data_IF_835400423692
#
_entry.id   IF_835400423692
#
_cell.length_a   1.000
_cell.length_b   1.000
_cell.length_c   1.000
_cell.angle_alpha   90.00
_cell.angle_beta   90.00
_cell.angle_gamma   90.00
#
_symmetry.space_group_name_H-M   'P 1'
#
loop_
_entity.id
_entity.type
_entity.pdbx_description
1 polymer ?
#
# COMPACT_ATOMS: atom_id res chain seq x y z
N UNK A 1 0.07 16.65 16.16
CA UNK A 1 0.55 17.77 15.72
C UNK A 1 0.62 18.72 14.96
N UNK A 2 1.54 20.20 15.49
CA UNK A 2 1.40 21.05 15.17
C UNK A 2 1.39 22.02 14.05
N UNK A 3 2.70 20.90 13.24
CA UNK A 3 2.73 21.38 11.99
C UNK A 3 2.65 20.20 10.86
N UNK A 4 2.30 20.17 9.84
CA UNK A 4 2.92 19.15 8.89
C UNK A 4 4.14 18.65 8.55
N UNK A 5 4.50 17.65 8.00
CA UNK A 5 6.06 17.49 7.72
C UNK A 5 5.93 18.33 6.38
N UNK A 6 7.82 18.26 6.13
CA UNK A 6 8.24 18.92 4.85
C UNK A 6 8.70 17.99 4.02
N UNK A 7 8.50 17.73 2.95
CA UNK A 7 8.90 16.78 2.04
C UNK A 7 10.78 17.37 2.03
N UNK A 8 11.89 15.96 1.78
CA UNK A 8 13.21 16.39 1.39
C UNK A 8 13.80 15.14 0.75
N UNK A 9 14.70 15.32 0.06
CA UNK A 9 15.36 14.59 -1.00
C UNK A 9 16.15 13.58 0.32
N UNK A 10 15.70 12.02 0.16
CA UNK A 10 16.55 11.53 0.82
C UNK A 10 16.83 9.92 -0.04
N UNK A 11 18.04 9.32 -0.14
CA UNK A 11 18.78 8.69 -0.83
C UNK A 11 17.99 8.64 -2.24
N UNK A 12 18.03 9.90 -2.81
CA UNK A 12 17.69 9.82 -4.52
C UNK A 12 16.06 9.74 -4.75
N UNK A 13 14.94 9.69 -2.92
CA UNK A 13 13.86 9.63 -2.99
C UNK A 13 12.85 10.65 -2.19
N UNK A 14 11.72 11.31 -2.58
CA UNK A 14 10.95 12.43 -1.87
C UNK A 14 10.20 11.85 -0.84
N UNK A 15 11.10 12.10 0.60
CA UNK A 15 10.34 11.47 1.81
C UNK A 15 10.22 12.77 2.96
N UNK A 16 9.57 12.25 3.97
CA UNK A 16 9.89 12.92 5.23
C UNK A 16 10.35 12.68 6.34
N UNK A 17 10.46 13.23 7.30
CA UNK A 17 11.03 12.72 8.92
C UNK A 17 10.09 11.56 8.99
N UNK A 18 9.13 11.54 8.82
CA UNK A 18 7.95 10.38 9.80
C UNK A 18 8.62 9.12 9.31
N UNK A 19 9.49 9.19 8.62
CA UNK A 19 10.00 8.15 7.68
C UNK A 19 11.59 8.16 7.46
N UNK A 20 12.08 8.95 8.18
CA UNK A 20 13.72 8.89 8.00
C UNK A 20 14.32 8.54 9.64
N UNK A 21 13.49 8.99 10.02
CA UNK A 21 14.13 9.30 11.69
C UNK A 21 14.38 8.03 12.17
N UNK A 22 13.70 6.97 11.96
CA UNK A 22 14.15 5.83 12.00
C UNK A 22 15.01 4.66 11.31
N UNK A 23 15.13 5.15 10.43
CA UNK A 23 16.12 4.90 8.99
C UNK A 23 17.09 3.46 9.55
N UNK A 24 17.79 3.98 10.42
CA UNK A 24 19.25 3.39 10.64
C UNK A 24 18.35 1.36 11.27
N UNK A 25 17.21 2.12 11.76
CA UNK A 25 16.63 0.65 12.24
C UNK A 25 15.91 -0.08 11.07
N UNK A 26 15.30 0.65 9.98
CA UNK A 26 14.16 0.03 8.79
C UNK A 26 15.72 -0.23 7.94
N UNK A 27 16.43 0.10 7.66
CA UNK A 27 17.79 -0.29 6.51
C UNK A 27 18.45 -1.61 7.39
N UNK A 28 18.53 -1.42 8.41
CA UNK A 28 19.28 -2.64 9.22
C UNK A 28 18.66 -3.71 9.65
N UNK A 29 17.13 -4.30 9.68
CA UNK A 29 16.28 -4.46 10.29
C UNK A 29 16.60 -6.34 10.06
N UNK A 30 15.91 -6.53 10.32
CA UNK A 30 16.38 -8.62 9.99
C UNK A 30 14.54 -9.13 10.02
N UNK A 31 14.74 -9.32 8.62
CA UNK A 31 13.45 -10.30 7.93
C UNK A 31 14.04 -11.78 8.95
N UNK A 32 12.64 -12.33 8.91
CA UNK A 32 12.60 -14.34 9.44
C UNK A 32 12.04 -14.54 7.76
N UNK A 33 12.51 -16.18 7.62
CA UNK A 33 12.14 -16.56 6.72
C UNK A 33 11.23 -17.09 6.42
N UNK A 34 10.50 -16.41 7.05
CA UNK A 34 8.94 -17.02 6.97
C UNK A 34 7.93 -15.58 6.64
N UNK A 35 8.52 -14.25 6.77
CA UNK A 35 8.05 -12.95 6.89
C UNK A 35 7.64 -12.95 5.35
N UNK A 36 6.13 -12.19 5.49
CA UNK A 36 5.43 -11.56 4.08
C UNK A 36 5.64 -10.53 4.05
N UNK A 37 6.25 -10.01 2.89
CA UNK A 37 6.12 -8.53 2.80
C UNK A 37 5.11 -8.06 1.95
N UNK A 38 4.24 -7.23 2.33
CA UNK A 38 3.06 -6.81 1.47
C UNK A 38 3.41 -5.47 0.78
N UNK A 39 3.90 -4.75 -0.08
CA UNK A 39 4.53 -3.37 -0.68
C UNK A 39 3.67 -3.22 -1.98
N UNK A 40 3.41 -1.98 -1.83
CA UNK A 40 2.44 -0.79 -2.94
C UNK A 40 3.30 0.51 -2.88
N UNK A 41 2.76 0.73 -4.08
CA UNK A 41 3.16 2.44 -4.45
C UNK A 41 1.61 2.92 -2.98
N UNK A 42 1.75 4.08 -2.27
CA UNK A 42 0.96 4.52 -1.43
C UNK A 42 -0.33 4.50 -2.18
N UNK A 43 -1.72 4.11 -1.52
CA UNK A 43 -2.98 4.30 -2.08
C UNK A 43 -3.36 3.02 -3.25
N UNK A 44 -2.22 2.63 -3.95
CA UNK A 44 -2.84 0.80 -4.34
C UNK A 44 -3.17 -0.14 -4.11
N UNK A 45 -3.99 -0.05 -2.83
CA UNK A 45 -4.87 -1.32 -2.39
C UNK A 45 -3.91 -2.11 -0.94
N UNK A 46 -3.37 -1.27 -0.71
CA UNK A 46 -2.42 -1.96 1.03
C UNK A 46 -3.09 -2.68 1.93
N UNK A 47 -4.04 -1.72 2.30
CA UNK A 47 -4.95 -2.44 3.23
C UNK A 47 -6.20 -3.49 3.12
N UNK A 48 -6.52 -3.36 1.65
CA UNK A 48 -7.30 -4.46 1.40
C UNK A 48 -6.33 -5.83 0.78
N UNK A 49 -5.09 -6.02 0.39
CA UNK A 49 -4.49 -6.87 0.75
C UNK A 49 -4.51 -7.30 1.74
N UNK A 50 -3.41 -6.53 2.93
CA UNK A 50 -3.40 -6.80 4.03
C UNK A 50 -4.41 -7.49 5.04
N UNK A 51 -5.75 -7.14 4.69
CA UNK A 51 -6.64 -8.07 5.06
C UNK A 51 -7.16 -8.95 4.54
N UNK A 52 -6.81 -9.63 3.24
CA UNK A 52 -6.64 -10.66 2.67
C UNK A 52 -5.76 -11.52 3.68
N UNK A 53 -4.33 -11.10 3.18
CA UNK A 53 -3.54 -12.27 3.43
C UNK A 53 -3.75 -12.47 4.79
N UNK A 54 -4.12 -11.57 6.11
CA UNK A 54 -4.26 -11.66 7.33
C UNK A 54 -5.94 -12.52 7.53
N UNK A 55 -6.80 -12.56 7.34
CA UNK A 55 -7.51 -13.56 7.25
C UNK A 55 -7.70 -14.66 5.99
N UNK A 56 -6.53 -14.90 5.65
CA UNK A 56 -6.11 -16.25 5.14
C UNK A 56 -5.10 -16.40 6.00
N UNK A 57 -4.16 -16.37 6.65
CA UNK A 57 -3.27 -16.69 7.85
C UNK A 57 -4.22 -17.56 9.02
N UNK A 58 -4.96 -16.08 9.62
CA UNK A 58 -5.47 -16.05 11.21
C UNK A 58 -7.21 -15.87 11.06
N UNK A 59 -7.66 -15.86 10.14
CA UNK A 59 -9.10 -15.54 10.02
C UNK A 59 -9.74 -16.94 11.34
N UNK A 60 -9.03 -18.11 11.13
CA UNK A 60 -9.81 -18.46 11.91
C UNK A 60 -8.82 -19.16 13.44
N UNK A 61 -8.16 -18.60 13.48
CA UNK A 61 -7.10 -18.73 14.61
C UNK A 61 -7.84 -18.09 16.13
N UNK A 62 -8.15 -19.49 17.10
CA UNK A 62 -8.59 -19.35 18.39
C UNK A 62 -7.85 -18.20 19.43
N UNK A 63 -8.69 -17.17 19.80
CA UNK A 63 -8.35 -16.39 20.63
C UNK A 63 -8.00 -15.27 19.79
N UNK A 64 -8.13 -15.14 18.60
CA UNK A 64 -7.39 -13.94 17.64
C UNK A 64 -8.70 -13.13 18.31
N UNK A 65 -7.97 -11.77 18.48
CA UNK A 65 -8.95 -10.34 18.92
C UNK A 65 -9.30 -9.92 17.59
N UNK A 66 -10.97 -10.05 17.15
CA UNK A 66 -11.23 -8.71 15.97
C UNK A 66 -10.88 -7.52 16.38
N UNK A 67 -10.60 -6.98 16.85
CA UNK A 67 -10.86 -5.95 17.84
C UNK A 67 -9.38 -5.17 17.78
N UNK A 68 -8.37 -5.52 16.95
CA UNK A 68 -7.00 -4.70 16.55
C UNK A 68 -6.84 -4.60 15.17
N UNK A 69 -6.54 -3.15 15.35
CA UNK A 69 -6.28 -2.32 14.14
C UNK A 69 -5.54 -3.08 12.89
N UNK A 70 -6.37 -2.81 11.67
CA UNK A 70 -5.14 -3.62 10.50
C UNK A 70 -3.52 -3.12 10.63
N UNK A 71 -3.24 -1.91 10.85
CA UNK A 71 -1.87 -0.87 10.78
C UNK A 71 -1.26 -1.50 12.55
N UNK A 72 -1.49 -2.57 13.27
CA UNK A 72 -1.25 -3.17 14.58
C UNK A 72 -1.05 -4.70 14.15
N UNK A 73 -1.93 -5.10 13.49
CA UNK A 73 -1.86 -6.48 12.56
C UNK A 73 -0.91 -6.57 11.71
N UNK A 74 -0.58 -5.56 10.57
CA UNK A 74 0.44 -5.35 9.40
C UNK A 74 0.93 -4.35 9.65
N UNK A 75 1.94 -4.43 10.65
CA UNK A 75 2.33 -2.91 11.12
C UNK A 75 3.47 -1.95 9.93
N UNK A 76 3.24 -1.03 9.42
CA UNK A 76 4.13 -0.29 8.78
C UNK A 76 5.45 -0.03 8.75
N UNK A 77 6.70 -0.85 8.18
CA UNK A 77 7.72 -0.96 8.74
C UNK A 77 8.70 0.33 8.79
N UNK A 78 8.56 1.08 7.63
CA UNK A 78 8.97 2.43 7.94
C UNK A 78 8.58 3.57 8.74
N UNK A 79 7.63 3.07 9.40
CA UNK A 79 6.64 4.56 10.10
C UNK A 79 7.01 4.67 11.69
N UNK A 80 7.22 6.16 11.89
CA UNK A 80 8.50 6.91 12.70
C UNK A 80 7.39 7.98 13.17
N UNK A 81 6.02 7.82 14.06
CA UNK A 81 5.53 8.81 14.39
C UNK A 81 5.73 9.21 15.98
N UNK A 82 6.25 10.66 16.31
CA UNK A 82 5.95 10.89 17.56
C UNK A 82 5.08 10.86 18.17
N UNK A 83 5.55 9.62 19.68
CA UNK A 83 4.27 9.36 20.82
C UNK A 83 3.92 7.53 20.36
N UNK A 84 3.86 7.47 18.95
CA UNK A 84 3.45 6.16 18.86
C UNK A 84 4.56 5.09 18.57
N UNK A 85 4.00 3.85 18.82
CA UNK A 85 5.24 2.76 18.90
C UNK A 85 5.94 2.89 17.30
N UNK A 86 6.95 2.55 16.67
CA UNK A 86 7.87 2.74 15.54
C UNK A 86 7.48 1.32 14.87
N UNK A 87 7.47 0.91 13.82
CA UNK A 87 6.80 0.32 13.09
C UNK A 87 8.19 -0.74 12.90
N UNK A 88 9.18 -0.48 12.93
CA UNK A 88 10.22 -1.55 13.41
C UNK A 88 9.98 -2.45 14.85
N UNK A 89 9.59 -1.61 15.53
CA UNK A 89 9.73 -1.81 16.63
C UNK A 89 8.45 -3.31 16.91
N UNK A 90 6.87 -2.70 16.57
CA UNK A 90 5.80 -3.16 15.98
C UNK A 90 5.92 -4.32 15.02
N UNK A 91 6.76 -4.62 14.25
CA UNK A 91 7.01 -5.93 13.68
C UNK A 91 8.17 -6.89 14.49
N UNK A 92 8.89 -6.22 15.83
CA UNK A 92 9.27 -7.46 16.59
C UNK A 92 8.26 -7.92 17.50
N UNK A 93 7.25 -6.79 17.91
CA UNK A 93 6.40 -7.42 19.03
C UNK A 93 5.43 -8.06 18.64
N UNK A 94 5.20 -8.49 17.30
CA UNK A 94 3.94 -9.56 16.33
C UNK A 94 4.04 -10.66 17.23
N UNK A 95 3.22 -11.41 18.05
CA UNK A 95 2.59 -12.45 18.11
C UNK A 95 3.01 -14.08 17.24
N UNK A 96 2.85 -13.23 16.16
CA UNK A 96 1.79 -14.31 14.78
C UNK A 96 3.58 -14.30 13.98
N UNK A 97 3.43 -15.74 13.15
CA UNK A 97 3.59 -16.45 12.73
C UNK A 97 3.21 -16.72 11.56
N UNK A 98 3.80 -16.25 10.24
CA UNK A 98 4.29 -15.34 9.71
C UNK A 98 4.06 -14.08 10.00
N UNK A 99 5.12 -13.42 10.63
CA UNK A 99 4.77 -11.65 10.23
C UNK A 99 4.25 -11.23 9.03
N UNK A 100 3.24 -10.42 8.85
CA UNK A 100 2.58 -9.47 8.04
C UNK A 100 3.52 -8.03 8.05
N UNK A 101 4.00 -7.77 7.09
CA UNK A 101 4.69 -6.39 7.12
C UNK A 101 4.38 -5.52 6.25
N UNK A 102 3.67 -4.02 6.39
CA UNK A 102 3.54 -3.35 5.16
C UNK A 102 5.01 -2.61 4.67
N UNK A 103 5.04 -1.96 3.80
CA UNK A 103 5.87 -1.20 3.36
C UNK A 103 5.43 -0.47 1.95
N UNK A 104 5.87 1.03 1.90
CA UNK A 104 5.57 1.71 0.79
C UNK A 104 7.34 1.85 -0.03
N UNK A 105 8.04 1.27 0.84
CA UNK A 105 9.22 1.70 0.27
C UNK A 105 9.49 1.51 -1.25
N UNK A 106 10.24 1.97 -1.70
CA UNK A 106 10.94 1.77 -3.66
C UNK A 106 11.74 0.34 -3.36
N UNK A 107 12.11 -0.28 -4.19
CA UNK A 107 12.55 -1.52 -4.35
C UNK A 107 13.71 -1.45 -4.01
N UNK A 108 14.65 0.12 -4.08
CA UNK A 108 16.13 -0.17 -3.99
C UNK A 108 16.42 0.20 -2.34
N UNK A 109 15.12 0.62 -1.66
CA UNK A 109 15.13 0.86 -0.50
C UNK A 109 14.63 -0.35 0.65
N UNK A 110 14.23 -1.30 0.45
CA UNK A 110 14.12 -2.52 0.75
C UNK A 110 14.84 -3.03 1.49
N UNK A 111 14.68 -3.33 3.10
CA UNK A 111 16.05 -3.72 3.71
C UNK A 111 16.25 -5.00 2.72
N UNK A 112 17.94 -5.13 2.60
CA UNK A 112 18.44 -6.81 2.16
C UNK A 112 18.08 -7.70 3.05
N UNK A 113 18.10 -7.92 4.00
CA UNK A 113 17.59 -9.01 5.28
C UNK A 113 16.26 -9.69 4.25
N UNK A 114 15.45 -8.61 3.81
CA UNK A 114 13.78 -9.38 3.27
C UNK A 114 14.41 -10.46 1.43
N UNK A 115 15.29 -10.15 1.24
CA UNK A 115 16.17 -10.71 -0.37
C UNK A 115 16.89 -12.05 0.12
N UNK A 116 17.61 -11.41 1.21
CA UNK A 116 18.75 -12.92 1.73
C UNK A 116 18.10 -13.69 2.52
N UNK A 117 16.76 -13.57 3.22
CA UNK A 117 15.89 -14.33 3.76
C UNK A 117 15.38 -15.06 2.90
N UNK A 118 14.96 -14.90 1.42
CA UNK A 118 14.00 -15.49 0.41
C UNK A 118 12.40 -15.40 1.10
N UNK A 119 12.49 -14.09 1.90
CA UNK A 119 10.59 -13.69 2.26
C UNK A 119 9.76 -13.82 0.95
N UNK A 120 8.47 -14.02 0.99
CA UNK A 120 7.81 -13.87 0.30
C UNK A 120 7.70 -12.49 0.30
N UNK A 121 6.76 -12.01 -0.92
CA UNK A 121 6.83 -10.57 -1.44
C UNK A 121 5.18 -10.76 -2.59
N UNK A 122 4.22 -9.81 -1.77
CA UNK A 122 3.14 -9.53 -2.45
C UNK A 122 3.43 -7.87 -2.84
N UNK A 123 3.26 -7.93 -3.70
CA UNK A 123 3.38 -5.75 -4.47
C UNK A 123 1.90 -6.31 -5.63
N UNK A 124 1.43 -4.86 -5.33
CA UNK A 124 -0.24 -4.42 -5.33
C UNK A 124 0.31 -3.01 -6.48
N UNK A 125 0.33 -2.75 -7.89
CA UNK A 125 -0.32 -1.98 -8.40
C UNK A 125 -1.16 -1.33 -8.85
N UNK A 126 -1.79 -0.30 -9.10
CA UNK A 126 -2.72 0.29 -9.18
C UNK A 126 -2.73 1.40 -10.49
N UNK A 127 -3.81 1.74 -11.32
CA UNK A 127 -3.61 2.74 -12.09
C UNK A 127 -3.33 4.24 -11.85
N UNK A 128 -2.49 4.58 -12.33
CA UNK A 128 -2.07 6.06 -12.03
C UNK A 128 -3.14 7.15 -11.62
N UNK A 129 -3.97 7.61 -12.46
CA UNK A 129 -5.13 8.40 -12.68
C UNK A 129 -5.99 8.53 -10.93
N UNK A 130 -6.75 7.03 -10.48
CA UNK A 130 -6.82 6.59 -9.47
C UNK A 130 -6.11 6.59 -8.81
N UNK A 131 -4.91 6.35 -9.03
CA UNK A 131 -3.83 6.36 -7.62
C UNK A 131 -3.51 7.71 -7.13
N UNK A 132 -3.30 9.04 -8.13
CA UNK A 132 -2.98 10.07 -7.90
C UNK A 132 -4.44 10.74 -7.56
N UNK A 133 -5.31 10.48 -7.58
CA UNK A 133 -7.18 11.03 -7.21
C UNK A 133 -6.66 10.33 -5.69
N UNK A 134 -6.62 9.31 -5.47
CA UNK A 134 -6.74 8.69 -3.85
C UNK A 134 -5.81 9.19 -2.78
N UNK A 135 -4.44 10.01 -4.04
CA UNK A 135 -3.41 10.33 -2.66
C UNK A 135 -3.57 11.56 -2.35
N UNK A 136 -4.34 12.31 -3.46
CA UNK A 136 -4.97 13.87 -2.91
C UNK A 136 -5.95 14.05 -1.91
N UNK A 137 -6.82 13.19 -1.85
CA UNK A 137 -7.48 12.88 -0.50
C UNK A 137 -6.74 12.18 0.73
N UNK A 138 -6.47 11.29 0.48
CA UNK A 138 -5.51 11.09 1.34
C UNK A 138 -4.64 11.85 2.00
N UNK A 139 -3.35 12.80 1.75
CA UNK A 139 -2.73 13.72 1.87
C UNK A 139 -3.68 14.76 2.56
N UNK A 140 -4.85 14.94 2.69
CA UNK A 140 -5.93 15.85 2.97
C UNK A 140 -6.04 15.59 4.32
N UNK A 141 -6.70 14.38 4.30
CA UNK A 141 -7.00 14.18 5.36
C UNK A 141 -5.65 13.61 6.55
N UNK A 142 -4.57 12.69 6.25
CA UNK A 142 -3.79 12.55 6.80
C UNK A 142 -2.72 13.54 7.36
N UNK A 143 -2.58 14.16 8.80
CA UNK A 143 -1.76 14.67 9.16
C UNK A 143 -0.30 14.45 8.79
N UNK A 144 -0.21 13.44 9.10
CA UNK A 144 1.46 12.34 8.87
C UNK A 144 1.84 13.01 7.37
N UNK A 145 1.50 13.21 6.84
CA UNK A 145 1.76 13.90 5.30
C UNK A 145 1.84 15.05 5.16
N UNK A 146 2.54 15.90 3.90
CA UNK A 146 2.76 17.25 3.67
C UNK A 146 1.37 17.81 3.09
N UNK A 147 0.97 18.99 3.18
CA UNK A 147 -0.09 19.75 2.48
C UNK A 147 -0.26 19.37 1.22
N UNK A 148 -1.59 19.05 0.85
CA UNK A 148 -2.02 18.44 -0.47
C UNK A 148 -1.72 19.64 -1.57
N UNK A 149 -2.33 20.75 -0.67
CA UNK A 149 -2.66 21.75 -1.67
C UNK A 149 -4.09 21.53 -2.52
N UNK A 150 -3.89 22.65 -3.55
CA UNK A 150 -4.82 22.51 -5.09
C UNK A 150 -4.66 20.93 -5.84
N UNK A 151 -5.73 20.69 -6.19
CA UNK A 151 -5.76 19.87 -7.18
C UNK A 151 -4.88 19.68 -8.23
N UNK A 152 -5.06 20.69 -9.16
CA UNK A 152 -4.22 21.12 -10.10
C UNK A 152 -2.60 21.19 -10.03
N UNK A 153 -2.08 21.63 -8.87
CA UNK A 153 -0.97 21.84 -8.54
C UNK A 153 -0.49 20.38 -7.69
N UNK A 154 -1.62 19.24 -7.41
CA UNK A 154 -1.09 17.73 -6.93
C UNK A 154 -0.86 17.34 -8.70
N UNK A 155 -1.31 17.03 -9.25
CA UNK A 155 -1.36 16.30 -10.48
C UNK A 155 0.24 16.87 -11.02
N UNK A 156 0.64 17.65 -10.93
CA UNK A 156 2.39 18.53 -11.42
C UNK A 156 3.35 17.63 -10.36
N UNK A 157 2.81 17.57 -9.06
CA UNK A 157 3.53 16.91 -8.05
C UNK A 157 3.42 15.32 -8.39
N UNK A 158 2.46 14.82 -8.50
CA UNK A 158 2.27 13.23 -8.55
C UNK A 158 3.31 12.86 -9.92
N UNK A 159 3.03 13.87 -11.28
CA UNK A 159 3.82 13.48 -11.97
C UNK A 159 5.45 13.56 -12.66
N UNK A 160 5.80 14.67 -11.33
CA UNK A 160 7.23 14.61 -11.12
C UNK A 160 7.62 14.20 -10.32
N UNK A 161 7.45 13.43 -9.10
CA UNK A 161 7.54 12.29 -8.12
C UNK A 161 7.82 13.14 -6.89
N UNK A 162 6.99 14.50 -6.83
CA UNK A 162 7.22 15.32 -6.10
C UNK A 162 6.01 14.79 -4.80
N UNK A 163 5.79 13.65 -4.33
CA UNK A 163 5.49 13.24 -3.10
C UNK A 163 6.40 11.85 -2.58
N UNK A 164 5.59 11.72 -1.34
CA UNK A 164 6.41 10.87 -0.12
C UNK A 164 6.32 9.49 -0.86
N UNK A 165 7.62 8.84 -1.39
CA UNK A 165 7.83 7.59 -1.63
C UNK A 165 8.39 8.25 -3.23
N UNK A 166 8.03 9.07 -3.56
CA UNK A 166 8.89 9.46 -4.94
C UNK A 166 7.24 9.52 -6.05
N UNK A 167 8.41 9.25 -7.35
CA UNK A 167 7.75 8.57 -8.45
C UNK A 167 7.00 7.55 -8.47
N UNK A 168 5.72 7.16 -9.00
CA UNK A 168 4.88 6.39 -9.40
C UNK A 168 5.35 5.46 -10.62
N UNK A 169 5.75 6.05 -11.02
CA UNK A 169 6.40 5.51 -12.54
C UNK A 169 7.45 4.68 -12.12
N UNK A 170 8.44 5.20 -11.14
CA UNK A 170 9.71 4.56 -11.24
C UNK A 170 9.35 3.34 -9.66
N UNK A 171 8.17 3.50 -9.13
CA UNK A 171 7.75 2.49 -8.09
C UNK A 171 7.86 1.33 -8.38
N UNK A 172 6.45 1.57 -9.58
CA UNK A 172 5.98 0.26 -10.23
C UNK A 172 6.57 -0.73 -10.94
N UNK A 173 7.16 0.46 -12.10
CA UNK A 173 8.56 0.04 -13.07
C UNK A 173 9.79 -0.89 -12.00
N UNK A 174 10.21 -0.28 -10.80
CA UNK A 174 10.95 -0.93 -10.26
C UNK A 174 10.38 -2.31 -9.76
N UNK A 175 9.38 -2.74 -9.15
CA UNK A 175 9.03 -4.08 -8.52
C UNK A 175 9.10 -4.33 -9.31
N UNK A 176 8.35 -4.25 -10.88
CA UNK A 176 7.82 -4.95 -11.79
C UNK A 176 9.16 -5.71 -12.44
N UNK A 177 10.28 -5.02 -13.02
CA UNK A 177 11.27 -5.59 -12.87
C UNK A 177 12.46 -6.61 -11.79
N UNK A 178 11.69 -6.67 -10.38
CA UNK A 178 12.44 -7.00 -9.57
C UNK A 178 11.85 -8.34 -9.68
N UNK A 179 10.82 -8.28 -9.63
CA UNK A 179 10.44 -9.67 -9.81
C UNK A 179 10.84 -10.67 -11.11
N UNK A 180 11.23 -10.19 -12.01
CA UNK A 180 11.88 -11.10 -12.93
C UNK A 180 13.33 -12.08 -12.44
N UNK A 181 13.92 -11.51 -11.19
CA UNK A 181 14.77 -11.51 -10.99
C UNK A 181 15.11 -12.56 -9.36
N UNK A 182 13.48 -12.31 -8.66
CA UNK A 182 13.06 -12.99 -7.60
C UNK A 182 11.27 -13.46 -7.73
N UNK A 183 11.50 -14.63 -7.70
CA UNK A 183 10.60 -15.69 -8.09
C UNK A 183 9.86 -15.78 -6.86
N UNK A 184 10.03 -15.27 -5.53
CA UNK A 184 8.88 -15.15 -4.41
C UNK A 184 8.21 -13.63 -4.52
N UNK A 185 8.08 -13.57 -5.48
CA UNK A 185 7.23 -11.93 -5.79
C UNK A 185 5.80 -12.51 -6.75
N UNK A 186 5.00 -12.01 -6.27
CA UNK A 186 3.61 -12.02 -6.76
C UNK A 186 3.13 -10.51 -6.81
N UNK A 187 2.99 -10.33 -8.33
CA UNK A 187 2.87 -8.67 -8.60
C UNK A 187 1.55 -8.68 -9.11
N UNK A 188 0.33 -7.89 -8.48
CA UNK A 188 -1.39 -8.27 -8.78
C UNK A 188 -1.63 -6.54 -9.00
N UNK A 189 -2.35 -6.51 -9.50
CA UNK A 189 -3.31 -5.13 -9.87
C UNK A 189 -4.23 -5.33 -9.22
N UNK A 190 -4.61 -3.74 -8.77
CA UNK A 190 -5.76 -3.63 -8.35
C UNK A 190 -7.18 -3.80 -8.80
N UNK A 191 -7.34 -3.23 -9.96
CA UNK A 191 -8.30 -3.76 -11.03
C UNK A 191 -8.86 -4.53 -10.91
N UNK A 192 -7.73 -6.11 -10.91
CA UNK A 192 -8.00 -7.52 -11.25
C UNK A 192 -8.59 -8.30 -10.00
N UNK A 193 -8.23 -7.28 -8.73
CA UNK A 193 -8.96 -7.48 -7.38
C UNK A 193 -10.32 -7.08 -7.74
N UNK A 194 -10.82 -5.64 -8.20
CA UNK A 194 -11.90 -5.56 -8.39
C UNK A 194 -12.78 -6.18 -9.30
N UNK A 195 -12.28 -6.67 -10.40
CA UNK A 195 -13.20 -7.76 -11.23
C UNK A 195 -13.37 -8.70 -10.79
N UNK A 196 -12.38 -9.40 -10.16
CA UNK A 196 -12.84 -10.94 -9.36
C UNK A 196 -11.71 -11.11 -8.48
N UNK A 197 -12.51 -10.83 -7.35
CA UNK A 197 -11.28 -11.24 -6.04
C UNK A 197 -11.49 -12.14 -5.96
N UNK A 198 -12.39 -13.27 -5.93
CA UNK A 198 -12.02 -14.84 -5.87
C UNK A 198 -10.85 -15.36 -6.88
N UNK A 199 -10.75 -15.15 -8.05
CA UNK A 199 -9.63 -15.36 -8.56
C UNK A 199 -8.39 -14.89 -7.97
N UNK A 200 -8.60 -13.83 -7.54
CA UNK A 200 -6.78 -13.21 -7.01
C UNK A 200 -6.72 -14.02 -5.33
N UNK A 201 -7.90 -14.02 -4.45
CA UNK A 201 -7.43 -14.63 -3.54
C UNK A 201 -7.10 -16.01 -3.79
N UNK A 202 -7.47 -16.42 -5.02
CA UNK A 202 -6.82 -17.89 -5.22
C UNK A 202 -5.63 -17.96 -5.65
N UNK A 203 -4.98 -16.97 -6.37
CA UNK A 203 -4.05 -16.57 -6.65
C UNK A 203 -3.42 -16.05 -5.71
N UNK A 204 -3.54 -15.36 -4.96
CA UNK A 204 -2.89 -15.20 -3.52
C UNK A 204 -2.32 -16.69 -2.58
N UNK A 205 -3.75 -17.14 -2.23
CA UNK A 205 -3.27 -18.23 -1.68
C UNK A 205 -2.67 -19.13 -2.30
N UNK A 206 -2.39 -19.52 -3.53
CA UNK A 206 -1.81 -20.32 -4.33
C UNK A 206 0.21 -20.15 -3.76
N UNK A 207 -0.01 -18.82 -4.01
CA UNK A 207 1.31 -18.18 -4.16
C UNK A 207 1.88 -18.33 -2.44
N UNK A 208 0.90 -17.83 -1.38
CA UNK A 208 1.53 -18.48 -0.26
C UNK A 208 1.94 -19.78 0.00
N UNK A 209 0.93 -20.85 -0.57
CA UNK A 209 1.21 -22.35 0.07
C UNK A 209 0.01 -22.51 0.89
N UNK A 210 -1.25 -21.44 0.84
CA UNK A 210 -2.06 -22.08 1.74
C UNK A 210 -3.36 -23.03 0.47
N UNK A 211 -4.04 -23.90 1.18
CA UNK A 211 -5.22 -24.32 0.65
C UNK A 211 -6.32 -23.99 0.91
N UNK A 212 -6.96 -23.07 1.22
CA UNK A 212 -8.20 -22.53 2.08
C UNK A 212 -9.50 -23.30 1.40
N UNK A 213 -10.38 -23.92 2.38
CA UNK A 213 -11.46 -24.61 1.44
C UNK A 213 -12.62 -23.34 0.83
N UNK A 214 -13.75 -23.96 0.27
CA UNK A 214 -14.48 -23.14 -0.07
C UNK A 214 -15.43 -21.95 0.80
N UNK A 215 -15.21 -22.49 1.82
CA UNK A 215 -16.19 -21.59 3.15
C UNK A 215 -15.21 -21.07 3.23
N UNK A 216 -13.87 -21.14 3.98
CA UNK A 216 -12.82 -20.28 4.33
C UNK A 216 -12.56 -19.05 3.05
N UNK A 217 -12.68 -19.39 1.22
CA UNK A 217 -12.51 -18.07 0.44
C UNK A 217 -13.72 -17.23 0.69
N UNK A 218 -14.97 -18.32 1.13
CA UNK A 218 -16.36 -17.07 0.83
C UNK A 218 -15.88 -16.48 2.32
N UNK A 219 -15.60 -16.64 3.20
CA UNK A 219 -15.48 -16.06 4.24
C UNK A 219 -14.18 -14.92 4.46
N UNK A 220 -13.50 -15.19 3.46
CA UNK A 220 -12.46 -14.07 3.35
C UNK A 220 -12.55 -12.73 2.00
N UNK A 221 -13.34 -13.43 1.32
CA UNK A 221 -13.85 -12.68 0.54
C UNK A 221 -15.16 -11.69 0.73
N UNK A 222 -16.26 -12.45 1.56
CA UNK A 222 -17.22 -11.70 2.16
C UNK A 222 -16.37 -10.66 2.98
N UNK A 223 -15.72 -11.07 4.31
CA UNK A 223 -15.05 -10.05 5.06
C UNK A 223 -13.91 -8.86 4.52
N UNK A 224 -13.67 -9.00 3.07
CA UNK A 224 -12.78 -8.14 2.41
C UNK A 224 -13.37 -7.35 1.20
N UNK A 225 -14.83 -7.48 1.09
CA UNK A 225 -15.38 -6.56 0.84
C UNK A 225 -15.19 -5.36 0.77
N UNK A 226 -15.21 -4.15 0.18
CA UNK A 226 -15.11 -2.88 0.44
C UNK A 226 -16.03 -2.12 1.23
N UNK A 227 -17.41 -2.47 1.29
CA UNK A 227 -18.33 -1.99 2.27
C UNK A 227 -18.14 -2.96 3.72
N UNK A 228 -17.73 -3.90 3.54
CA UNK A 228 -17.36 -4.42 4.54
C UNK A 228 -16.69 -3.89 5.43
N UNK A 229 -15.55 -3.95 5.07
CA UNK A 229 -13.96 -3.33 5.59
C UNK A 229 -14.13 -1.89 5.91
N UNK A 230 -15.21 -0.95 4.94
CA UNK A 230 -15.55 0.20 5.56
C UNK A 230 -16.37 0.37 6.77
N UNK A 231 -16.85 -0.49 6.93
CA UNK A 231 -18.06 -0.44 8.17
C UNK A 231 -17.45 -0.99 9.36
N UNK A 232 -15.77 -1.44 9.30
CA UNK A 232 -15.22 -2.27 9.90
C UNK A 232 -14.05 -1.05 10.89
N UNK A 233 -14.19 -0.89 11.81
CA UNK A 233 -13.35 0.23 12.70
C UNK A 233 -11.82 -0.13 12.79
N UNK A 234 -11.56 -1.37 12.63
CA UNK A 234 -10.46 -2.76 12.79
C UNK A 234 -9.76 -2.12 11.14
N UNK A 235 -10.45 -1.71 10.38
CA UNK A 235 -9.94 -1.85 8.52
C UNK A 235 -9.89 -0.27 8.45
N UNK A 236 -10.73 0.36 8.37
CA UNK A 236 -11.25 1.56 7.95
C UNK A 236 -10.29 2.98 8.62
N UNK A 237 -9.34 2.50 9.85
CA UNK A 237 -8.20 3.20 10.02
C UNK A 237 -8.99 4.63 11.06
N UNK A 238 -10.62 4.54 11.42
CA UNK A 238 -11.24 5.63 12.68
C UNK A 238 -10.61 5.72 13.53
N UNK A 239 -9.90 4.98 13.79
CA UNK A 239 -8.92 4.79 15.34
C UNK A 239 -7.74 5.08 14.94
N UNK A 240 -7.18 5.80 13.91
CA UNK A 240 -6.05 6.46 13.66
C UNK A 240 -5.96 7.92 14.21
N UNK A 241 -5.83 8.56 14.82
CA UNK A 241 -5.81 9.82 15.67
C UNK A 241 -5.17 11.28 14.87
N UNK A 242 -4.10 10.68 13.47
CA UNK A 242 -3.75 11.30 12.86
C UNK A 242 -4.35 11.61 11.41
N UNK A 243 -5.72 11.31 11.46
CA UNK A 243 -6.18 11.13 10.35
C UNK A 243 -7.56 11.66 10.72
N UNK A 244 -8.07 12.89 9.91
CA UNK A 244 -9.14 13.17 10.00
C UNK A 244 -10.17 12.52 8.82
N UNK A 245 -11.04 11.96 9.20
CA UNK A 245 -12.25 11.11 8.79
C UNK A 245 -13.19 12.53 8.12
N UNK A 246 -13.00 12.88 9.11
CA UNK A 246 -14.25 14.07 8.32
C UNK A 246 -13.87 15.04 7.25
N UNK A 247 -12.26 15.21 6.48
CA UNK A 247 -12.59 15.91 5.23
C UNK A 247 -12.03 14.99 4.60
N UNK A 248 -11.47 13.97 4.40
CA UNK A 248 -11.73 12.63 3.06
C UNK A 248 -11.90 11.07 4.23
N UNK A 249 -12.75 10.45 4.13
CA UNK A 249 -12.78 8.81 4.70
C UNK A 249 -12.01 8.44 4.35
N UNK A 250 -10.55 7.63 5.09
CA UNK A 250 -9.98 6.44 4.12
C UNK A 250 -10.85 5.47 3.34
N UNK A 251 -11.63 4.71 3.79
CA UNK A 251 -12.07 4.19 2.87
C UNK A 251 -12.85 4.67 1.97
N UNK A 252 -12.92 5.57 0.87
CA UNK A 252 -13.11 6.48 0.48
C UNK A 252 -14.41 6.03 -0.60
N UNK A 253 -13.79 5.84 -1.73
CA UNK A 253 -14.42 5.08 -3.16
C UNK A 253 -14.57 3.30 -3.52
N UNK A 254 -13.58 2.98 -3.14
CA UNK A 254 -12.91 1.20 -3.49
C UNK A 254 -13.38 1.08 -4.97
N UNK A 255 -13.20 1.75 -6.16
CA UNK A 255 -13.63 2.00 -7.27
C UNK A 255 -12.70 1.63 -8.44
N UNK A 256 -12.53 1.19 -9.37
CA UNK A 256 -11.34 1.99 -10.58
C UNK A 256 -12.28 2.65 -11.12
N UNK A 257 -11.86 3.74 -11.92
CA UNK A 257 -12.20 4.95 -12.71
C UNK A 257 -12.86 6.03 -12.00
N UNK A 258 -12.90 6.39 -10.86
CA UNK A 258 -13.38 7.52 -10.09
C UNK A 258 -12.68 9.08 -10.25
N UNK A 259 -11.25 9.02 -11.00
CA UNK A 259 -10.63 9.40 -11.78
C UNK A 259 -11.44 10.49 -12.65
N UNK A 260 -12.07 9.79 -13.24
CA UNK A 260 -13.02 11.02 -14.27
C UNK A 260 -13.98 11.53 -13.47
N UNK A 261 -14.30 11.48 -12.54
CA UNK A 261 -15.10 12.81 -11.48
C UNK A 261 -14.22 14.08 -11.14
N UNK A 262 -12.60 13.76 -12.03
CA UNK A 262 -11.82 14.68 -10.63
C UNK A 262 -10.79 15.40 -12.07
N UNK A 263 -10.25 14.56 -12.92
CA UNK A 263 -9.74 15.38 -13.93
C UNK A 263 -10.06 15.94 -15.30
N UNK A 264 -9.73 17.31 -15.24
CA UNK A 264 -10.79 17.78 -16.42
C UNK A 264 -10.09 17.16 -18.07
N UNK A 265 -10.80 17.30 -19.11
CA UNK A 265 -10.25 16.86 -20.61
C UNK A 265 -8.70 17.26 -20.48
N UNK A 266 -8.27 18.47 -20.16
CA UNK A 266 -7.12 18.65 -20.51
C UNK A 266 -5.97 18.29 -19.68
N UNK A 267 -6.46 18.04 -18.58
CA UNK A 267 -5.32 17.67 -17.35
C UNK A 267 -5.30 15.95 -17.65
N UNK A 268 -6.37 15.55 -18.42
CA UNK A 268 -6.42 14.27 -18.50
C UNK A 268 -5.22 13.93 -19.79
N UNK A 269 -5.50 14.18 -21.21
CA UNK A 269 -4.68 14.21 -22.06
C UNK A 269 -2.90 14.88 -21.89
N UNK A 270 -2.85 15.56 -21.25
CA UNK A 270 -1.69 16.31 -20.74
C UNK A 270 -1.12 15.45 -19.49
N UNK A 271 -1.77 14.36 -18.88
CA UNK A 271 -1.53 13.41 -17.98
C UNK A 271 -1.16 11.96 -18.91
N UNK A 272 -1.71 11.68 -20.22
CA UNK A 272 -1.65 10.89 -20.93
C UNK A 272 -0.28 11.11 -21.89
N UNK A 273 0.09 11.84 -22.21
CA UNK A 273 0.87 11.94 -22.77
C UNK A 273 2.08 11.64 -21.96
N UNK A 274 2.58 12.34 -20.61
CA UNK A 274 3.55 11.55 -19.88
C UNK A 274 3.01 10.55 -19.65
N UNK A 275 2.21 10.03 -19.46
CA UNK A 275 2.41 8.14 -19.58
C UNK A 275 3.05 7.77 -19.88
N UNK A 276 2.61 7.71 -21.19
CA UNK A 276 2.93 7.64 -22.58
C UNK A 276 4.73 7.30 -22.74
N UNK A 277 5.05 8.40 -21.92
CA UNK A 277 6.25 8.92 -22.62
C UNK A 277 7.27 8.15 -21.41
N UNK A 278 6.60 7.65 -20.22
CA UNK A 278 7.46 7.76 -18.82
C UNK A 278 7.32 5.94 -18.65
N UNK A 279 6.25 5.28 -19.50
CA UNK A 279 5.82 4.18 -19.54
C UNK A 279 6.28 3.21 -20.72
N UNK A 280 7.05 3.73 -21.85
CA UNK A 280 7.29 3.57 -22.94
C UNK A 280 8.06 1.97 -23.45
N UNK A 281 8.91 1.99 -22.28
CA UNK A 281 10.00 0.80 -22.30
C UNK A 281 9.27 -0.20 -21.37
N UNK A 282 8.03 -0.17 -20.70
CA UNK A 282 7.12 -0.69 -19.96
C UNK A 282 6.56 -1.98 -20.36
N UNK A 283 6.89 -3.38 -20.11
CA UNK A 283 5.62 -4.09 -20.24
C UNK A 283 4.04 -4.29 -19.12
N UNK A 284 4.15 -2.88 -18.26
CA UNK A 284 3.13 -2.76 -17.63
C UNK A 284 1.81 -2.25 -18.28
N UNK A 285 0.66 -3.09 -18.07
CA UNK A 285 -0.73 -2.56 -18.67
C UNK A 285 -1.09 -2.64 -17.81
N UNK A 286 -1.63 -1.06 -17.17
CA UNK A 286 -2.77 -0.90 -16.22
C UNK A 286 -4.35 -0.61 -17.01
N UNK A 287 -5.28 -0.92 -16.36
CA UNK A 287 -6.83 -0.35 -16.74
C UNK A 287 -7.08 0.85 -16.18
N UNK A 288 -6.96 1.55 -16.80
CA UNK A 288 -7.83 2.97 -16.35
C UNK A 288 -9.56 2.91 -15.57
N UNK A 289 -10.28 1.53 -16.71
CA UNK A 289 -11.61 1.09 -16.13
C UNK A 289 -11.58 -0.04 -16.19
N UNK A 290 -12.87 -0.48 -15.33
CA UNK A 290 -13.31 -2.12 -15.91
C UNK A 290 -14.86 -2.46 -16.02
#
# INVERSE_FOLDING_TARGET
MSERPKLFEFEGIMLTHIFTDNWEKVKNFKARPDDILIATYPKAGTTWLSEIVDQLYFGEMEGRKPNIPIYERVPFLEICVEGLEKGTDAVESLPTSPRLIKTHLPVQLVPKSFWEQNCRVLYVARNPKDNLVSFYHFDRMNKVQPEAGPWDKYIDKFSSGQLVFGSWYDHVQGWWNKRETYPRMLYLFYEDMNEDLSREISRISSFLGLSPSEKEKERVTGKTKFETMKSNSMADYSTFDMMDQSISPFMRKGTVGDWKNHFTVAQNAEFDEEYKRRMEKSTLAFRMEI
#
